data_IF_988765101900
#
_entry.id   IF_988765101900
#
_cell.length_a   1.000
_cell.length_b   1.000
_cell.length_c   1.000
_cell.angle_alpha   90.00
_cell.angle_beta   90.00
_cell.angle_gamma   90.00
#
_symmetry.space_group_name_H-M   'P 1'
#
loop_
_entity.id
_entity.type
_entity.pdbx_description
1 polymer ?
#
# COMPACT_ATOMS: atom_id res chain seq x y z
N UNK A 1 37.75 8.68 8.73
CA UNK A 1 36.67 8.34 10.10
C UNK A 1 35.67 7.94 8.76
N UNK A 2 35.28 6.95 8.33
CA UNK A 2 33.86 6.46 7.14
C UNK A 2 32.32 6.45 7.89
N UNK A 3 31.81 7.35 8.55
CA UNK A 3 30.26 6.78 8.83
C UNK A 3 29.54 6.68 7.68
N UNK A 4 29.95 5.16 7.49
CA UNK A 4 28.58 4.68 6.45
C UNK A 4 27.15 5.84 6.68
N UNK A 5 27.18 6.36 5.45
CA UNK A 5 25.96 6.95 4.99
C UNK A 5 24.92 5.08 4.98
N UNK A 6 24.25 4.99 5.96
CA UNK A 6 22.90 4.55 5.74
C UNK A 6 21.72 5.30 5.23
N UNK A 7 22.00 6.19 4.41
CA UNK A 7 20.83 6.67 3.73
C UNK A 7 20.41 5.54 2.25
N UNK A 8 19.83 4.44 2.95
CA UNK A 8 18.94 3.61 2.22
C UNK A 8 17.74 4.40 1.98
N UNK A 9 17.58 5.43 1.14
CA UNK A 9 16.12 5.90 0.78
C UNK A 9 15.08 4.68 0.07
N UNK A 10 13.96 4.64 1.27
CA UNK A 10 13.21 4.30 1.06
C UNK A 10 12.49 4.17 -0.63
N UNK A 11 12.40 3.05 -1.57
CA UNK A 11 12.03 2.86 -2.44
C UNK A 11 10.61 2.73 -2.58
N UNK A 12 9.56 3.51 -2.33
CA UNK A 12 8.50 3.15 -2.13
C UNK A 12 7.58 2.96 -3.15
N UNK A 13 8.06 3.16 -4.64
CA UNK A 13 7.99 2.50 -5.84
C UNK A 13 7.92 0.54 -5.62
N UNK A 14 9.00 0.63 -4.92
CA UNK A 14 9.51 -0.67 -5.09
C UNK A 14 8.62 -1.40 -4.41
N UNK A 15 8.03 -0.83 -3.09
CA UNK A 15 7.58 -1.77 -1.59
C UNK A 15 6.04 -1.74 -2.33
N UNK A 16 5.70 -1.05 -3.20
CA UNK A 16 3.91 -0.92 -3.82
C UNK A 16 4.43 -2.19 -5.03
N UNK A 17 5.21 -2.59 -5.29
CA UNK A 17 5.07 -3.20 -7.08
C UNK A 17 4.94 -4.60 -6.72
N UNK A 18 5.19 -5.13 -5.89
CA UNK A 18 4.43 -6.69 -5.21
C UNK A 18 3.07 -6.22 -5.52
N UNK A 19 2.54 -4.92 -5.02
CA UNK A 19 0.80 -5.32 -4.69
C UNK A 19 -0.01 -5.55 -6.32
N UNK A 20 0.95 -4.53 -6.87
CA UNK A 20 0.71 -4.25 -8.40
C UNK A 20 0.92 -5.64 -9.53
N UNK A 21 2.19 -6.60 -9.22
CA UNK A 21 2.50 -7.65 -10.04
C UNK A 21 1.40 -8.88 -9.67
N UNK A 22 1.31 -8.54 -8.13
CA UNK A 22 0.05 -10.17 -7.76
C UNK A 22 -1.49 -9.95 -7.86
N UNK A 23 -1.27 -8.25 -8.72
CA UNK A 23 -2.97 -7.85 -8.70
C UNK A 23 -3.43 -7.75 -7.45
N UNK A 24 -3.00 -7.13 -6.05
CA UNK A 24 -4.15 -6.93 -5.42
C UNK A 24 -5.06 -5.89 -5.00
N UNK A 25 -4.37 -4.77 -6.23
CA UNK A 25 -5.07 -3.43 -6.53
C UNK A 25 -5.25 -3.10 -7.74
N UNK A 26 -6.67 -2.55 -8.59
CA UNK A 26 -6.76 -2.18 -9.69
C UNK A 26 -5.35 -1.52 -10.18
N UNK A 27 -5.44 -0.33 -9.46
CA UNK A 27 -4.05 0.72 -9.88
C UNK A 27 -3.14 1.25 -8.78
N UNK A 28 -2.06 2.10 -9.04
CA UNK A 28 -1.29 2.94 -8.16
C UNK A 28 -1.09 3.84 -9.07
N UNK A 29 -1.30 5.20 -8.66
CA UNK A 29 -0.47 6.46 -9.47
C UNK A 29 0.03 6.72 -8.49
N UNK A 30 1.47 7.84 -8.87
CA UNK A 30 2.24 8.68 -8.14
C UNK A 30 2.08 9.68 -8.29
N UNK A 31 2.09 10.97 -7.64
CA UNK A 31 1.87 12.55 -7.98
C UNK A 31 3.17 13.51 -7.57
N UNK A 32 3.90 12.90 -7.00
CA UNK A 32 4.88 13.99 -6.15
C UNK A 32 5.71 13.61 -5.49
N UNK A 33 6.92 12.91 -5.87
CA UNK A 33 8.12 12.46 -5.32
C UNK A 33 8.64 13.29 -4.93
N UNK A 34 9.12 13.34 -3.33
CA UNK A 34 9.98 14.26 -2.35
C UNK A 34 11.33 13.13 -1.77
N UNK A 35 12.40 13.44 -1.59
CA UNK A 35 12.95 12.66 -1.07
C UNK A 35 12.38 11.76 0.38
N UNK A 36 11.46 12.46 1.45
CA UNK A 36 10.95 12.27 2.50
C UNK A 36 9.68 11.88 2.37
N UNK A 37 9.09 11.70 1.31
CA UNK A 37 7.69 11.34 1.08
C UNK A 37 7.41 11.25 -0.51
N UNK A 38 6.49 10.70 -1.07
CA UNK A 38 5.66 10.50 -2.03
C UNK A 38 4.17 10.72 -1.46
N UNK A 39 3.61 11.06 -2.37
CA UNK A 39 1.71 11.15 -2.80
C UNK A 39 1.56 10.05 -4.03
N UNK A 40 0.48 9.32 -3.20
CA UNK A 40 0.25 8.37 -4.12
C UNK A 40 -1.47 8.25 -4.55
N UNK A 41 -1.71 7.60 -5.33
CA UNK A 41 -3.09 7.07 -5.81
C UNK A 41 -3.51 5.87 -5.53
N UNK A 42 -4.07 5.08 -4.56
CA UNK A 42 -4.24 3.73 -5.12
C UNK A 42 -5.56 3.24 -5.61
N UNK A 43 -5.86 2.69 -6.32
CA UNK A 43 -7.40 2.46 -7.09
C UNK A 43 -7.63 0.93 -6.27
N UNK A 44 -8.72 0.70 -5.24
CA UNK A 44 -8.40 -1.03 -4.70
C UNK A 44 -9.59 -1.46 -6.27
N UNK A 45 -9.56 -2.81 -5.65
CA UNK A 45 -9.63 -3.92 -6.33
C UNK A 45 -11.51 -3.54 -6.82
N UNK A 46 -12.19 -2.66 -5.83
CA UNK A 46 -13.57 -2.28 -5.98
C UNK A 46 -13.43 -1.14 -6.87
N UNK A 47 -12.57 -0.79 -7.13
CA UNK A 47 -12.35 0.85 -7.74
C UNK A 47 -12.79 2.23 -7.02
N UNK A 48 -12.42 1.84 -5.55
CA UNK A 48 -12.15 2.74 -4.65
C UNK A 48 -11.17 3.75 -5.03
N UNK A 49 -11.42 5.06 -5.06
CA UNK A 49 -10.05 5.70 -4.87
C UNK A 49 -9.33 6.09 -3.59
N UNK A 50 -7.95 6.23 -2.63
CA UNK A 50 -7.63 6.29 -1.87
C UNK A 50 -5.95 7.02 -2.10
N UNK A 51 -6.35 8.50 -1.67
CA UNK A 51 -5.36 9.42 -1.94
C UNK A 51 -4.60 8.75 -0.29
N UNK A 52 -3.03 9.08 -0.71
CA UNK A 52 -2.53 9.22 0.12
C UNK A 52 -0.61 9.53 0.25
N UNK A 53 -0.16 10.03 1.42
CA UNK A 53 1.19 10.48 1.31
C UNK A 53 1.89 9.29 2.45
N UNK A 54 3.45 8.67 1.53
CA UNK A 54 3.49 7.51 2.21
C UNK A 54 5.36 8.37 2.74
N UNK A 55 5.68 8.15 3.60
CA UNK A 55 6.59 8.37 4.31
C UNK A 55 7.40 7.21 5.03
N UNK A 56 8.87 7.22 5.56
CA UNK A 56 9.23 6.76 6.32
C UNK A 56 9.42 6.43 7.68
N UNK A 57 9.20 8.05 7.75
CA UNK A 57 9.03 8.29 9.21
C UNK A 57 7.41 8.62 10.03
N UNK A 58 6.52 8.76 9.08
CA UNK A 58 5.31 8.42 9.37
C UNK A 58 4.37 7.34 9.24
N UNK A 59 4.95 6.57 7.83
CA UNK A 59 4.00 5.53 7.44
C UNK A 59 3.43 5.97 5.94
N UNK A 60 1.98 5.58 6.06
CA UNK A 60 0.98 6.15 5.15
C UNK A 60 0.27 6.97 5.63
N UNK A 61 0.02 8.06 5.16
CA UNK A 61 -1.50 8.79 5.63
C UNK A 61 -2.64 9.05 4.42
N UNK A 62 -3.97 8.95 4.93
CA UNK A 62 -4.85 9.03 3.75
C UNK A 62 -5.40 10.45 4.26
N UNK A 63 -5.18 10.66 2.73
CA UNK A 63 -5.94 12.36 2.28
C UNK A 63 -7.54 12.28 2.04
N UNK A 64 -8.35 12.43 3.07
CA UNK A 64 -9.61 11.70 3.48
C UNK A 64 -10.29 13.06 2.32
N UNK A 65 -9.99 14.11 1.99
CA UNK A 65 -11.03 15.07 1.28
C UNK A 65 -10.62 15.06 -0.38
N UNK A 66 -9.54 13.98 -0.24
CA UNK A 66 -9.40 13.63 -1.81
C UNK A 66 -9.60 12.26 -2.25
N UNK A 67 -9.79 11.53 -1.16
CA UNK A 67 -10.10 10.07 -1.48
C UNK A 67 -11.54 9.81 -1.18
N UNK A 68 -11.93 8.72 -2.48
CA UNK A 68 -13.59 8.44 -2.41
C UNK A 68 -13.94 7.10 -1.74
N UNK A 69 -13.31 7.11 -0.58
CA UNK A 69 -13.47 5.87 0.24
C UNK A 69 -15.19 6.38 0.87
N UNK A 70 -15.76 5.57 1.07
CA UNK A 70 -17.54 5.89 1.65
C UNK A 70 -17.56 6.24 3.36
N UNK A 71 -16.67 5.86 3.74
CA UNK A 71 -16.51 5.46 5.27
C UNK A 71 -15.04 5.52 5.94
N UNK A 72 -14.02 6.63 6.06
CA UNK A 72 -13.19 6.20 6.78
C UNK A 72 -12.92 6.55 8.02
N UNK A 73 -12.17 5.11 9.26
CA UNK A 73 -12.41 5.57 10.41
C UNK A 73 -11.51 5.65 11.08
N UNK A 74 -10.31 5.33 10.45
CA UNK A 74 -8.58 5.46 10.13
C UNK A 74 -7.86 6.05 9.20
N UNK A 75 -7.20 7.00 9.05
CA UNK A 75 -5.96 7.84 8.41
C UNK A 75 -4.96 7.25 8.27
N UNK A 76 -4.39 6.74 9.24
CA UNK A 76 -2.65 6.78 9.59
C UNK A 76 -2.24 4.90 9.40
N UNK A 77 -1.58 4.77 8.77
CA UNK A 77 -1.20 3.02 8.80
C UNK A 77 -0.11 3.01 8.41
N UNK A 78 0.48 1.72 9.46
CA UNK A 78 2.10 1.37 9.11
C UNK A 78 2.23 0.75 7.56
N UNK A 79 1.53 0.15 7.36
CA UNK A 79 2.00 -1.07 5.65
C UNK A 79 0.80 -0.45 5.53
N UNK A 80 1.12 -0.75 3.76
CA UNK A 80 0.08 -1.44 2.62
C UNK A 80 -1.13 -2.50 2.95
N UNK A 81 -0.46 -3.33 3.67
CA UNK A 81 -1.47 -4.64 3.83
C UNK A 81 -2.32 -3.82 4.75
N UNK A 82 -2.14 -3.42 5.90
CA UNK A 82 -3.25 -2.95 6.81
C UNK A 82 -3.86 -1.69 6.45
N UNK A 83 -3.39 -0.79 5.28
CA UNK A 83 -4.47 0.30 4.45
C UNK A 83 -5.28 -0.60 3.85
N UNK A 84 -4.97 -1.51 2.47
CA UNK A 84 -5.75 -2.65 2.06
C UNK A 84 -6.54 -3.59 2.57
N UNK A 85 -6.30 -4.05 3.70
CA UNK A 85 -7.35 -5.06 4.84
C UNK A 85 -8.61 -4.18 5.19
N UNK A 86 -8.30 -3.06 5.63
CA UNK A 86 -9.00 -1.74 6.08
C UNK A 86 -10.15 -1.01 5.05
N UNK A 87 -9.72 -1.26 4.11
CA UNK A 87 -10.17 -0.41 2.81
C UNK A 87 -10.78 -1.14 1.85
N UNK A 88 -9.99 -2.38 1.63
CA UNK A 88 -10.36 -3.09 0.23
C UNK A 88 -10.79 -4.60 0.44
N UNK A 89 -11.92 -4.59 0.65
CA UNK A 89 -12.61 -6.09 1.00
C UNK A 89 -12.37 -7.22 0.15
N UNK A 90 -11.64 -7.09 -1.29
CA UNK A 90 -11.63 -7.61 -2.06
C UNK A 90 -10.66 -7.73 -2.00
N UNK A 91 -9.38 -7.38 -1.84
CA UNK A 91 -7.89 -7.61 -1.36
C UNK A 91 -7.67 -8.40 -0.27
N UNK A 92 -8.81 -8.22 0.79
CA UNK A 92 -8.59 -9.51 1.79
C UNK A 92 -9.32 -10.64 1.10
N UNK A 93 -10.36 -10.77 0.59
CA UNK A 93 -10.94 -12.19 -0.27
C UNK A 93 -9.47 -12.30 -0.92
N UNK A 94 -8.95 -11.96 -1.63
CA UNK A 94 -7.94 -12.65 -3.01
C UNK A 94 -6.81 -13.28 -2.08
N UNK A 95 -6.18 -11.98 -1.19
CA UNK A 95 -5.16 -12.33 -0.19
C UNK A 95 -5.01 -13.99 0.48
N UNK A 96 -6.16 -14.11 1.31
CA UNK A 96 -6.75 -15.22 1.93
C UNK A 96 -6.44 -16.38 0.79
N UNK A 97 -7.34 -16.47 -0.41
CA UNK A 97 -7.36 -17.24 -1.25
C UNK A 97 -6.08 -17.71 -1.80
N UNK A 98 -4.68 -16.74 -1.88
CA UNK A 98 -4.02 -16.87 -2.68
C UNK A 98 -3.19 -17.92 -0.90
N UNK A 99 -2.99 -17.28 -0.06
CA UNK A 99 -2.68 -17.25 1.04
C UNK A 99 -2.59 -19.75 1.09
N UNK A 100 -4.57 -19.35 1.10
CA UNK A 100 -4.77 -21.15 1.33
C UNK A 100 -4.35 -21.96 0.20
N UNK A 101 -4.34 -21.56 -1.20
CA UNK A 101 -3.42 -21.81 -1.90
C UNK A 101 -2.09 -22.40 -2.00
N UNK A 102 -1.42 -21.71 -1.66
CA UNK A 102 -0.05 -21.70 -1.16
C UNK A 102 -0.04 -23.14 0.17
N UNK A 103 -0.79 -23.03 0.98
CA UNK A 103 -0.88 -23.96 2.19
C UNK A 103 -1.36 -25.33 1.73
N UNK A 104 -2.16 -25.24 0.69
CA UNK A 104 -2.14 -26.65 0.23
C UNK A 104 -1.47 -27.17 -0.81
N UNK A 105 -0.39 -26.52 -1.35
CA UNK A 105 0.92 -27.08 -2.24
C UNK A 105 1.78 -27.33 -1.00
N UNK A 106 2.10 -26.70 -0.29
CA UNK A 106 3.24 -26.98 0.63
C UNK A 106 2.59 -28.05 1.52
N UNK A 107 1.24 -28.14 1.79
CA UNK A 107 1.00 -29.80 2.27
C UNK A 107 0.42 -31.10 1.51
N UNK A 108 0.83 -30.91 0.08
CA UNK A 108 1.30 -31.68 -0.39
C UNK A 108 2.83 -32.15 -0.98
#
# INVERSE_FOLDING_TARGET
MNTRDCNEEIDFEQEVAEFIENNFVNKIEFYNKKTEYIEMLITTLEGDDIYCICSSQNGIRIIPEKSKVKKLYQTAFDTFEGLLQTYSFEYGKKFNNDLQTKLEELAK
#
